data_IF_704933758726
#
_entry.id   IF_704933758726
#
_cell.length_a   1.000
_cell.length_b   1.000
_cell.length_c   1.000
_cell.angle_alpha   90.00
_cell.angle_beta   90.00
_cell.angle_gamma   90.00
#
_symmetry.space_group_name_H-M   'P 1'
#
loop_
_entity.id
_entity.type
_entity.pdbx_description
1 polymer ?
#
# COMPACT_ATOMS: atom_id res chain seq x y z
N UNK A 1 57.32 21.23 -25.75
CA UNK A 1 57.10 20.87 -27.48
C UNK A 1 55.60 20.28 -27.77
N UNK A 2 54.70 20.88 -28.32
CA UNK A 2 53.54 20.94 -29.08
C UNK A 2 52.51 19.38 -28.33
N UNK A 3 51.49 19.48 -28.26
CA UNK A 3 49.83 19.24 -28.77
C UNK A 3 49.53 18.20 -29.00
N UNK A 4 48.77 17.12 -28.68
CA UNK A 4 48.07 15.91 -29.56
C UNK A 4 46.42 16.05 -28.49
N UNK A 5 45.07 16.28 -29.13
CA UNK A 5 43.76 15.71 -28.62
C UNK A 5 43.55 14.82 -29.59
N UNK A 6 42.36 13.99 -29.01
CA UNK A 6 41.21 13.58 -29.28
C UNK A 6 40.26 12.55 -28.89
N UNK A 7 38.75 12.81 -28.96
CA UNK A 7 38.31 11.99 -27.89
C UNK A 7 36.86 12.41 -28.00
N UNK A 8 36.35 13.08 -28.84
CA UNK A 8 34.74 13.60 -28.58
C UNK A 8 33.99 13.35 -30.28
N UNK A 9 33.27 12.21 -30.55
CA UNK A 9 33.25 11.74 -31.83
C UNK A 9 32.27 10.89 -32.19
N UNK A 10 30.96 10.97 -31.01
CA UNK A 10 30.12 10.13 -30.77
C UNK A 10 28.48 10.79 -31.03
N UNK A 11 28.50 12.05 -29.83
CA UNK A 11 27.16 13.09 -29.94
C UNK A 11 27.12 13.76 -31.12
N UNK A 12 27.69 14.32 -31.89
CA UNK A 12 27.37 14.72 -33.21
C UNK A 12 26.71 14.61 -34.37
N UNK A 13 26.98 13.14 -34.51
CA UNK A 13 26.43 12.49 -35.57
C UNK A 13 24.91 12.24 -35.27
N UNK A 14 24.30 12.04 -34.43
CA UNK A 14 22.76 12.02 -34.47
C UNK A 14 22.32 12.92 -34.31
N UNK A 15 22.68 14.06 -33.98
CA UNK A 15 22.03 15.14 -34.03
C UNK A 15 21.95 16.06 -35.19
N UNK A 16 22.99 15.73 -35.81
CA UNK A 16 22.58 16.17 -37.88
C UNK A 16 22.02 15.67 -38.70
N UNK A 17 21.81 13.84 -37.77
CA UNK A 17 20.29 13.12 -39.12
C UNK A 17 19.46 13.76 -38.49
N UNK A 18 18.98 13.97 -37.21
CA UNK A 18 17.31 14.41 -36.68
C UNK A 18 17.42 15.74 -37.11
N UNK A 19 18.62 16.83 -37.75
CA UNK A 19 17.86 18.02 -38.54
C UNK A 19 17.57 17.72 -40.06
N UNK A 20 18.52 16.84 -40.84
CA UNK A 20 18.42 16.46 -41.87
C UNK A 20 17.27 15.91 -42.19
N UNK A 21 16.59 14.91 -41.11
CA UNK A 21 15.51 13.90 -41.91
C UNK A 21 13.93 15.36 -41.14
N UNK A 22 14.65 16.48 -40.15
CA UNK A 22 12.92 17.55 -40.22
C UNK A 22 13.32 18.62 -41.42
N UNK A 23 14.13 18.52 -41.61
CA UNK A 23 14.06 19.45 -43.36
C UNK A 23 13.56 19.03 -43.96
N UNK A 24 13.59 17.49 -44.76
CA UNK A 24 13.30 17.17 -45.39
C UNK A 24 11.73 16.62 -44.85
N UNK A 25 11.17 16.53 -44.15
CA UNK A 25 9.88 16.73 -43.86
C UNK A 25 9.37 18.04 -43.85
N UNK A 26 9.70 18.72 -43.34
CA UNK A 26 9.40 20.22 -44.20
C UNK A 26 9.32 20.79 -45.89
N UNK A 27 10.30 20.39 -46.34
CA UNK A 27 10.54 20.29 -47.52
C UNK A 27 9.42 19.25 -48.40
N UNK A 28 8.57 18.23 -48.00
CA UNK A 28 7.99 17.24 -48.53
C UNK A 28 6.45 17.71 -48.10
N UNK A 29 6.46 19.02 -47.23
CA UNK A 29 5.11 19.44 -47.06
C UNK A 29 5.03 20.79 -47.72
N UNK A 30 5.99 21.40 -48.11
CA UNK A 30 5.98 22.30 -49.46
C UNK A 30 5.64 21.99 -50.67
N UNK A 31 6.13 20.88 -51.24
CA UNK A 31 5.25 20.23 -52.28
C UNK A 31 4.36 19.50 -52.91
N UNK A 32 2.93 19.62 -51.58
CA UNK A 32 1.92 19.47 -52.23
C UNK A 32 1.29 20.35 -53.05
N UNK A 33 0.27 19.74 -54.22
CA UNK A 33 0.01 21.06 -54.70
C UNK A 33 -1.49 21.62 -53.59
N UNK A 34 -2.08 23.11 -53.42
CA UNK A 34 -3.20 23.39 -52.50
C UNK A 34 -4.07 22.82 -53.49
N UNK A 35 -4.99 21.70 -52.64
CA UNK A 35 -6.62 21.53 -52.82
C UNK A 35 -6.87 22.20 -51.67
N UNK A 36 -7.84 23.01 -51.94
CA UNK A 36 -7.98 23.91 -50.63
C UNK A 36 -9.80 23.56 -50.04
N UNK A 37 -9.81 22.26 -49.48
CA UNK A 37 -10.72 22.31 -48.88
C UNK A 37 -10.46 20.94 -47.59
N UNK A 38 -9.36 20.17 -47.33
CA UNK A 38 -8.46 19.89 -46.26
C UNK A 38 -8.29 20.55 -45.09
N UNK A 39 -7.84 22.02 -45.72
CA UNK A 39 -7.45 23.13 -44.40
C UNK A 39 -8.30 23.64 -43.15
N UNK A 40 -9.61 23.90 -43.33
CA UNK A 40 -10.77 24.00 -42.32
C UNK A 40 -10.78 22.79 -41.60
N UNK A 41 -10.75 21.69 -41.60
CA UNK A 41 -11.35 20.40 -40.52
C UNK A 41 -9.64 20.92 -39.53
N UNK A 42 -8.64 20.83 -40.04
CA UNK A 42 -7.09 20.29 -39.34
C UNK A 42 -7.23 21.78 -38.58
N UNK A 43 -7.67 22.94 -38.94
CA UNK A 43 -7.30 24.05 -38.01
C UNK A 43 -8.78 24.09 -36.66
N UNK A 44 -9.84 23.59 -36.89
CA UNK A 44 -10.64 22.85 -35.65
C UNK A 44 -10.04 21.81 -34.53
N UNK A 45 -9.33 20.94 -35.15
CA UNK A 45 -9.02 19.75 -34.19
C UNK A 45 -7.80 20.31 -33.69
N UNK A 46 -6.70 21.11 -34.31
CA UNK A 46 -5.80 21.98 -33.36
C UNK A 46 -6.36 22.88 -32.26
N UNK A 47 -7.38 23.82 -32.48
CA UNK A 47 -8.30 24.34 -31.55
C UNK A 47 -8.36 23.73 -30.29
N UNK A 48 -9.34 22.70 -30.47
CA UNK A 48 -9.66 21.79 -29.72
C UNK A 48 -8.45 20.72 -28.79
N UNK A 49 -7.59 20.39 -28.99
CA UNK A 49 -6.15 19.63 -28.70
C UNK A 49 -5.58 20.94 -28.16
N UNK A 50 -5.59 22.23 -28.57
CA UNK A 50 -5.02 23.02 -27.72
C UNK A 50 -5.54 23.51 -26.70
N UNK A 51 -6.84 23.48 -26.59
CA UNK A 51 -8.07 23.96 -25.59
C UNK A 51 -7.47 22.51 -23.95
N UNK A 52 -7.67 21.55 -24.76
CA UNK A 52 -7.52 20.40 -24.24
C UNK A 52 -6.23 20.92 -23.14
N UNK A 53 -5.03 20.77 -24.19
CA UNK A 53 -3.21 21.13 -23.50
C UNK A 53 -3.23 22.09 -22.89
N UNK A 54 -3.86 22.97 -22.60
CA UNK A 54 -4.30 24.46 -22.02
C UNK A 54 -4.85 23.81 -20.52
N UNK A 55 -5.57 22.97 -20.33
CA UNK A 55 -6.52 22.57 -19.70
C UNK A 55 -5.53 22.10 -18.51
N UNK A 56 -4.32 21.05 -18.77
CA UNK A 56 -3.27 20.97 -18.05
C UNK A 56 -2.68 21.09 -17.54
N UNK A 57 -2.16 22.54 -17.47
CA UNK A 57 -1.27 23.59 -17.48
C UNK A 57 -1.65 24.91 -16.10
N UNK A 58 -2.87 24.48 -14.99
CA UNK A 58 -3.00 24.67 -13.94
C UNK A 58 -3.35 23.75 -12.63
N UNK A 59 -2.04 23.88 -11.59
CA UNK A 59 -2.38 22.41 -10.78
C UNK A 59 -3.83 22.37 -10.55
N UNK A 60 -4.49 20.91 -10.67
CA UNK A 60 -5.56 20.95 -10.09
C UNK A 60 -5.44 20.53 -8.75
N UNK A 61 -6.42 21.80 -7.97
CA UNK A 61 -6.21 21.39 -6.44
C UNK A 61 -6.46 19.92 -6.16
N UNK A 62 -6.50 18.87 -5.28
CA UNK A 62 -6.92 17.83 -5.06
C UNK A 62 -8.11 18.20 -4.49
N UNK A 63 -9.07 17.23 -5.44
CA UNK A 63 -10.36 17.00 -4.94
C UNK A 63 -11.02 16.25 -3.79
N UNK A 64 -11.68 16.63 -2.94
CA UNK A 64 -11.94 15.93 -1.41
C UNK A 64 -12.10 14.41 -1.60
N UNK A 65 -12.67 13.97 -2.91
CA UNK A 65 -13.11 12.84 -2.91
C UNK A 65 -11.55 11.61 -3.00
N UNK A 66 -10.75 12.20 -3.25
CA UNK A 66 -9.13 11.71 -3.83
C UNK A 66 -8.61 11.10 -2.69
N UNK A 67 -9.31 12.14 -1.65
CA UNK A 67 -8.85 11.22 0.03
C UNK A 67 -8.99 10.31 0.76
N UNK A 68 -10.20 10.19 0.11
CA UNK A 68 -11.77 9.30 0.78
C UNK A 68 -12.03 8.16 0.28
N UNK A 69 -11.31 7.52 -1.06
CA UNK A 69 -11.94 6.15 -2.01
C UNK A 69 -11.84 5.25 -1.14
N UNK A 70 -11.13 4.86 0.14
CA UNK A 70 -11.13 3.86 0.90
C UNK A 70 -11.79 3.92 1.95
N UNK A 71 -12.62 5.18 2.22
CA UNK A 71 -13.34 4.80 3.91
C UNK A 71 -14.60 4.85 3.76
N UNK A 72 -15.16 4.40 4.53
CA UNK A 72 -16.71 4.62 4.93
C UNK A 72 -17.29 5.57 5.09
N UNK A 73 -17.81 6.68 4.80
CA UNK A 73 -18.42 7.89 4.62
C UNK A 73 -20.22 8.06 4.60
N UNK A 74 -20.79 8.17 6.13
CA UNK A 74 -21.81 8.65 6.10
C UNK A 74 -22.55 10.08 5.99
N UNK A 75 -23.50 10.15 5.87
CA UNK A 75 -24.58 11.39 6.08
C UNK A 75 -25.31 11.25 7.46
N UNK A 76 -25.45 11.84 7.90
CA UNK A 76 -25.83 11.67 9.65
C UNK A 76 -26.28 13.32 9.43
N UNK A 77 -27.28 13.83 9.90
CA UNK A 77 -27.97 14.88 10.23
C UNK A 77 -27.51 16.15 9.02
N UNK A 78 -27.13 15.90 7.81
CA UNK A 78 -26.80 17.15 7.17
C UNK A 78 -24.70 17.02 7.05
N UNK A 79 -24.58 16.58 8.04
CA UNK A 79 -22.88 16.43 8.20
C UNK A 79 -22.20 14.67 7.91
N UNK A 80 -21.48 15.06 6.96
CA UNK A 80 -20.42 13.69 5.96
C UNK A 80 -19.86 13.08 7.63
N UNK A 81 -19.37 12.23 7.95
CA UNK A 81 -18.98 11.64 8.68
C UNK A 81 -17.97 10.24 8.10
N UNK A 82 -16.84 9.97 8.75
CA UNK A 82 -15.58 9.30 8.27
C UNK A 82 -15.76 7.91 9.05
N UNK A 83 -15.15 6.41 8.96
CA UNK A 83 -15.03 5.52 9.83
C UNK A 83 -13.45 5.42 10.13
N UNK A 84 -13.45 5.83 11.29
CA UNK A 84 -11.57 5.62 11.53
C UNK A 84 -11.76 4.71 12.47
N UNK A 85 -11.03 3.70 12.86
CA UNK A 85 -9.89 2.80 13.98
C UNK A 85 -10.16 3.72 15.23
N UNK A 86 -10.93 3.05 16.01
CA UNK A 86 -10.72 3.92 17.55
C UNK A 86 -9.65 3.91 18.23
N UNK A 87 -8.59 5.21 18.42
CA UNK A 87 -7.32 5.33 19.29
C UNK A 87 -6.99 4.99 20.22
N UNK A 88 -8.42 4.94 21.11
CA UNK A 88 -8.92 4.79 22.28
C UNK A 88 -8.88 2.71 22.43
N UNK A 89 -9.02 2.09 21.33
CA UNK A 89 -9.78 0.86 21.13
C UNK A 89 -8.67 -0.38 21.97
N UNK A 90 -8.64 -0.90 22.90
CA UNK A 90 -7.93 -1.51 23.83
C UNK A 90 -7.27 -0.71 24.69
N UNK A 91 -7.19 0.26 24.64
CA UNK A 91 -7.11 1.15 26.01
C UNK A 91 -7.64 1.70 27.45
N UNK A 92 -9.02 1.14 27.27
CA UNK A 92 -10.64 1.07 27.87
C UNK A 92 -11.18 -0.41 27.56
N UNK A 93 -11.64 -0.87 28.56
CA UNK A 93 -12.43 -1.77 28.29
C UNK A 93 -13.59 -1.90 27.45
N UNK A 94 -14.08 -0.84 27.24
CA UNK A 94 -15.92 -0.17 26.83
C UNK A 94 -15.60 0.50 25.59
N UNK A 95 -14.42 0.81 25.49
CA UNK A 95 -14.08 1.29 23.82
C UNK A 95 -14.85 1.03 22.81
N UNK A 96 -15.32 0.94 21.64
CA UNK A 96 -15.46 0.70 20.13
C UNK A 96 -14.74 0.51 19.55
N UNK A 97 -14.47 -0.49 18.44
CA UNK A 97 -13.17 -0.68 17.74
C UNK A 97 -12.79 0.46 16.90
N UNK A 98 -14.64 1.42 16.35
CA UNK A 98 -14.16 1.94 15.15
C UNK A 98 -15.37 2.97 15.78
N UNK A 99 -14.83 4.71 15.27
CA UNK A 99 -15.38 5.84 15.89
C UNK A 99 -15.99 6.78 14.47
N UNK A 100 -16.87 7.48 14.35
CA UNK A 100 -17.07 8.28 13.08
C UNK A 100 -16.35 9.76 13.94
N UNK A 101 -15.84 9.43 12.48
CA UNK A 101 -15.34 11.65 12.74
C UNK A 101 -16.16 12.28 11.44
N UNK A 102 -16.10 13.76 12.17
CA UNK A 102 -16.92 14.23 10.81
C UNK A 102 -15.72 14.37 9.89
N UNK A 103 -16.00 14.73 9.13
CA UNK A 103 -15.22 14.39 7.80
C UNK A 103 -14.05 15.76 7.16
N UNK A 104 -14.94 17.34 7.92
CA UNK A 104 -13.50 18.28 7.49
C UNK A 104 -12.94 17.91 8.43
N UNK A 105 -12.91 17.40 10.29
CA UNK A 105 -11.82 17.20 11.43
C UNK A 105 -11.27 16.04 10.78
N UNK A 106 -11.84 15.26 9.58
CA UNK A 106 -11.12 14.09 9.76
C UNK A 106 -9.42 14.64 8.94
N UNK A 107 -10.12 15.52 7.69
CA UNK A 107 -9.28 15.73 6.55
C UNK A 107 -8.37 16.78 7.22
N UNK A 108 -8.48 17.57 8.21
CA UNK A 108 -7.94 18.45 8.81
C UNK A 108 -6.66 17.91 9.08
N UNK A 109 -7.07 17.01 10.33
CA UNK A 109 -6.21 16.35 11.17
C UNK A 109 -4.89 15.25 10.25
N UNK A 110 -5.68 14.32 9.45
CA UNK A 110 -4.86 13.55 8.76
C UNK A 110 -4.04 14.55 7.29
N UNK A 111 -4.61 15.47 6.90
CA UNK A 111 -3.84 15.45 5.56
C UNK A 111 -3.70 17.30 5.17
N UNK A 112 -3.84 18.11 6.54
CA UNK A 112 -4.01 19.41 6.75
C UNK A 112 -4.57 19.96 5.44
N UNK A 113 -5.85 19.88 5.17
CA UNK A 113 -6.66 20.17 4.24
C UNK A 113 -8.16 20.97 4.92
N UNK A 114 -8.05 22.29 4.35
CA UNK A 114 -9.07 22.84 4.43
C UNK A 114 -10.06 22.29 3.72
N UNK A 115 -11.45 21.59 3.74
CA UNK A 115 -12.33 21.62 2.81
C UNK A 115 -12.90 23.00 2.23
N UNK A 116 -12.37 23.09 0.73
CA UNK A 116 -13.07 24.21 -0.15
C UNK A 116 -13.73 23.31 -0.39
N UNK A 117 -15.15 24.11 -0.05
CA UNK A 117 -16.43 24.07 -0.70
C UNK A 117 -16.78 24.60 -1.84
N UNK A 118 -16.73 24.33 -2.76
CA UNK A 118 -17.63 24.42 -4.07
C UNK A 118 -18.62 23.27 -4.11
N UNK A 119 -19.81 24.22 -4.25
CA UNK A 119 -21.32 23.14 -4.98
C UNK A 119 -22.68 23.55 -4.37
N UNK A 120 -22.55 24.82 -3.81
CA UNK A 120 -24.00 25.21 -3.43
C UNK A 120 -24.99 25.50 -4.83
N UNK A 121 -25.66 24.78 -5.27
CA UNK A 121 -26.92 24.64 -5.69
C UNK A 121 -27.61 25.01 -5.03
N UNK A 122 -28.23 26.58 -5.11
CA UNK A 122 -29.73 26.43 -4.47
C UNK A 122 -30.36 26.34 -4.66
N UNK A 123 -31.60 25.08 -4.52
CA UNK A 123 -33.02 24.36 -4.39
C UNK A 123 -33.76 25.24 -3.28
N UNK A 124 -34.84 25.29 -3.37
CA UNK A 124 -35.93 26.55 -2.74
C UNK A 124 -36.31 25.69 -1.00
N UNK A 125 -36.64 26.57 -0.48
CA UNK A 125 -37.14 26.38 0.81
C UNK A 125 -38.40 25.95 1.06
N UNK A 126 -39.40 24.94 1.47
CA UNK A 126 -40.17 25.09 1.90
C UNK A 126 -40.86 22.58 2.13
N UNK A 127 -39.91 22.40 3.17
CA UNK A 127 -41.26 21.76 4.18
C UNK A 127 -40.33 21.53 5.61
N UNK A 128 -41.08 21.63 6.28
CA UNK A 128 -41.03 21.73 7.80
C UNK A 128 -40.23 20.09 8.80
N UNK A 129 -39.40 20.44 9.08
CA UNK A 129 -38.92 20.03 10.72
C UNK A 129 -39.94 18.80 11.06
N UNK A 130 -38.75 17.57 11.45
CA UNK A 130 -39.35 16.42 11.99
C UNK A 130 -38.20 15.85 12.38
N UNK A 131 -38.20 16.24 13.94
CA UNK A 131 -37.21 15.34 15.29
C UNK A 131 -35.69 14.87 14.40
N UNK A 132 -34.89 15.67 14.65
CA UNK A 132 -33.05 14.76 15.40
C UNK A 132 -33.71 14.22 16.61
N UNK A 133 -32.92 13.03 17.02
CA UNK A 133 -32.61 12.20 18.16
C UNK A 133 -31.56 13.19 19.00
N UNK A 134 -32.04 13.36 20.19
CA UNK A 134 -30.89 13.91 21.10
C UNK A 134 -29.54 13.39 21.20
N UNK A 135 -28.51 14.01 21.14
CA UNK A 135 -26.90 14.13 21.01
C UNK A 135 -26.74 12.73 22.15
N UNK A 136 -26.16 11.59 22.62
CA UNK A 136 -25.71 10.77 23.30
C UNK A 136 -25.46 11.36 25.05
N UNK A 137 -25.95 10.99 26.03
CA UNK A 137 -25.79 11.52 27.43
C UNK A 137 -24.24 11.71 27.40
N UNK A 138 -23.98 13.55 28.06
CA UNK A 138 -22.70 13.26 28.87
C UNK A 138 -22.94 12.17 30.02
N UNK A 139 -22.27 11.17 30.00
CA UNK A 139 -22.21 10.57 31.36
C UNK A 139 -21.31 11.35 32.41
N UNK A 140 -22.37 11.75 33.52
CA UNK A 140 -21.73 11.97 34.70
C UNK A 140 -21.10 10.80 35.41
N UNK A 141 -20.01 11.19 35.44
CA UNK A 141 -19.14 9.91 36.67
C UNK A 141 -19.48 9.79 37.97
N UNK A 142 -20.03 8.24 38.05
CA UNK A 142 -20.74 8.03 39.16
C UNK A 142 -19.57 7.40 39.67
N UNK A 143 -18.87 8.02 40.77
CA UNK A 143 -17.80 7.21 41.87
C UNK A 143 -18.33 6.04 42.36
N UNK A 144 -17.85 5.17 42.33
CA UNK A 144 -17.86 3.86 42.25
C UNK A 144 -16.77 3.66 43.90
N UNK A 145 -17.04 3.08 44.71
CA UNK A 145 -16.28 2.88 45.43
C UNK A 145 -15.54 1.67 45.37
N UNK A 146 -14.23 2.00 45.43
CA UNK A 146 -13.01 0.77 45.76
C UNK A 146 -13.49 0.50 46.78
N UNK A 147 -13.06 -1.62 46.26
CA UNK A 147 -13.43 -2.41 46.69
C UNK A 147 -12.09 -2.43 47.99
N UNK A 148 -12.45 -2.89 49.37
CA UNK A 148 -11.78 -3.12 50.68
C UNK A 148 -10.69 -4.22 50.06
N UNK A 149 -9.54 -3.78 50.64
CA UNK A 149 -8.19 -4.91 50.77
C UNK A 149 -8.48 -5.76 51.54
N UNK A 150 -9.39 -6.91 51.31
CA UNK A 150 -9.48 -8.23 52.30
C UNK A 150 -7.86 -9.12 52.14
N UNK A 151 -7.44 -9.20 53.03
CA UNK A 151 -6.30 -9.75 53.45
C UNK A 151 -5.88 -11.42 53.30
N UNK A 152 -4.65 -11.64 52.26
CA UNK A 152 -4.79 -12.61 51.80
C UNK A 152 -4.22 -14.15 53.51
N UNK A 153 -4.34 -15.42 53.35
CA UNK A 153 -3.63 -16.13 53.94
C UNK A 153 -2.90 -16.84 52.36
N UNK A 154 -2.21 -17.66 53.37
CA UNK A 154 -1.19 -18.06 52.26
C UNK A 154 -1.58 -19.41 52.06
N UNK A 155 -1.44 -19.97 50.57
CA UNK A 155 -1.22 -21.34 50.04
C UNK A 155 -0.08 -21.74 49.20
N UNK A 156 0.47 -21.94 49.98
CA UNK A 156 1.64 -23.22 49.19
C UNK A 156 0.90 -24.04 48.73
N UNK A 157 1.39 -24.22 46.89
CA UNK A 157 1.48 -25.53 46.61
C UNK A 157 2.32 -24.76 45.19
N UNK A 158 3.51 -25.42 45.03
CA UNK A 158 4.71 -25.58 43.82
C UNK A 158 4.23 -26.42 43.01
N UNK A 159 3.61 -25.91 41.71
CA UNK A 159 3.86 -26.49 40.34
C UNK A 159 3.61 -25.17 39.13
N UNK A 160 5.17 -25.20 38.29
CA UNK A 160 5.18 -24.36 37.34
C UNK A 160 4.64 -25.19 36.03
N UNK A 161 3.88 -24.31 35.90
CA UNK A 161 2.87 -24.65 34.68
C UNK A 161 2.30 -23.46 34.40
N UNK A 162 3.47 -22.20 34.24
CA UNK A 162 3.09 -21.01 33.26
C UNK A 162 2.81 -21.65 31.86
N UNK A 163 1.66 -21.28 31.44
CA UNK A 163 1.24 -21.40 29.87
C UNK A 163 2.20 -20.60 29.60
N UNK A 164 2.99 -20.76 28.40
CA UNK A 164 3.97 -19.92 27.52
C UNK A 164 3.73 -18.84 26.92
N UNK A 165 3.97 -17.54 27.43
CA UNK A 165 3.73 -16.47 27.18
C UNK A 165 3.73 -16.36 25.28
N UNK A 166 2.61 -15.77 24.86
CA UNK A 166 2.22 -15.96 23.34
C UNK A 166 3.57 -15.20 22.86
N UNK A 167 4.57 -15.51 22.43
CA UNK A 167 5.62 -14.62 21.56
C UNK A 167 5.29 -14.05 20.65
N UNK A 168 5.07 -12.46 21.42
CA UNK A 168 4.48 -11.12 20.67
C UNK A 168 5.27 -11.20 19.25
N UNK A 169 4.58 -11.74 18.09
CA UNK A 169 5.15 -11.64 16.57
C UNK A 169 5.05 -10.38 15.84
N UNK A 170 5.90 -9.46 16.01
CA UNK A 170 5.62 -8.14 14.53
C UNK A 170 5.42 -8.77 13.57
N UNK A 171 4.83 -7.55 12.76
CA UNK A 171 3.80 -7.79 11.48
C UNK A 171 4.84 -6.82 10.82
N UNK A 172 5.07 -7.63 9.28
CA UNK A 172 6.07 -7.23 8.60
C UNK A 172 5.28 -6.30 7.00
N UNK A 173 5.72 -5.32 6.71
CA UNK A 173 5.70 -4.35 5.92
C UNK A 173 5.57 -4.98 4.42
N UNK A 174 4.76 -5.44 4.09
CA UNK A 174 4.55 -6.17 2.61
C UNK A 174 3.98 -4.98 1.78
N UNK A 175 4.51 -5.07 0.67
CA UNK A 175 4.08 -4.62 -1.09
C UNK A 175 3.21 -5.43 -1.95
N UNK A 176 2.03 -5.00 -1.73
CA UNK A 176 1.66 -5.89 -3.60
C UNK A 176 1.90 -5.32 -4.72
N UNK A 177 2.21 -6.34 -5.63
CA UNK A 177 3.25 -5.64 -6.58
C UNK A 177 1.59 -6.39 -7.95
N UNK A 178 1.71 -5.99 -9.27
CA UNK A 178 0.79 -6.28 -10.07
C UNK A 178 1.50 -7.80 -10.38
N UNK A 179 -0.33 -8.55 -10.75
CA UNK A 179 -0.52 -9.75 -11.22
C UNK A 179 -0.39 -9.65 -12.56
N UNK A 180 0.30 -10.46 -13.19
CA UNK A 180 -0.23 -10.97 -14.66
C UNK A 180 -0.81 -11.50 -15.08
N UNK A 181 -1.55 -11.61 -16.15
CA UNK A 181 -2.56 -12.67 -16.34
C UNK A 181 -2.20 -13.40 -17.37
N UNK A 182 -1.49 -14.09 -17.58
CA UNK A 182 -0.97 -15.35 -18.20
C UNK A 182 -1.75 -16.07 -19.39
N UNK A 183 -3.07 -16.06 -19.05
CA UNK A 183 -4.24 -16.83 -19.31
C UNK A 183 -4.57 -16.58 -20.95
N UNK A 184 -4.37 -15.65 -21.75
CA UNK A 184 -4.71 -14.82 -23.28
C UNK A 184 -5.88 -14.34 -23.05
N UNK A 185 -6.71 -14.71 -22.12
CA UNK A 185 -7.80 -13.50 -22.18
C UNK A 185 -7.83 -12.32 -21.54
N UNK A 186 -7.78 -11.34 -22.17
CA UNK A 186 -8.72 -9.74 -21.48
C UNK A 186 -9.77 -9.43 -20.96
N UNK A 187 -9.40 -10.08 -19.83
CA UNK A 187 -10.34 -10.00 -18.60
C UNK A 187 -9.82 -9.52 -17.46
N UNK A 188 -9.74 -7.96 -17.80
CA UNK A 188 -9.39 -6.50 -16.84
C UNK A 188 -9.79 -6.89 -15.20
N UNK A 189 -10.99 -7.23 -15.12
CA UNK A 189 -11.83 -7.25 -13.85
C UNK A 189 -11.44 -8.66 -13.26
N UNK A 190 -10.14 -9.86 -13.61
CA UNK A 190 -10.08 -11.27 -12.85
C UNK A 190 -8.68 -10.64 -12.08
N UNK A 191 -8.18 -9.30 -12.82
CA UNK A 191 -6.94 -9.02 -12.01
C UNK A 191 -6.76 -8.12 -10.81
N UNK A 192 -7.97 -7.39 -11.20
CA UNK A 192 -8.16 -6.91 -9.77
C UNK A 192 -9.30 -7.75 -8.98
N UNK A 193 -9.99 -8.59 -9.23
CA UNK A 193 -10.76 -9.07 -8.26
C UNK A 193 -9.58 -10.26 -7.73
N UNK A 194 -8.43 -10.68 -7.90
CA UNK A 194 -7.17 -10.99 -7.20
C UNK A 194 -6.59 -10.49 -6.48
N UNK A 195 -6.08 -8.97 -6.89
CA UNK A 195 -5.73 -7.87 -6.18
C UNK A 195 -6.39 -7.90 -5.24
N UNK A 196 -7.91 -7.58 -4.98
CA UNK A 196 -8.43 -6.86 -3.71
C UNK A 196 -9.03 -8.31 -2.65
N UNK A 197 -8.78 -9.51 -3.92
CA UNK A 197 -9.32 -10.28 -2.37
C UNK A 197 -8.06 -11.25 -2.03
N UNK A 198 -6.93 -11.23 -2.34
CA UNK A 198 -5.67 -10.53 -1.47
C UNK A 198 -5.21 -10.01 -0.67
N UNK A 199 -5.47 -8.56 -0.66
CA UNK A 199 -5.42 -7.38 -0.30
C UNK A 199 -6.49 -7.85 1.15
N UNK A 200 -7.59 -7.90 1.40
CA UNK A 200 -8.70 -8.55 1.82
C UNK A 200 -8.12 -9.44 2.99
N UNK A 201 -7.35 -10.50 2.26
CA UNK A 201 -7.44 -12.11 2.94
C UNK A 201 -5.94 -10.99 3.73
N UNK A 202 -4.80 -11.12 3.31
CA UNK A 202 -3.60 -10.46 3.96
C UNK A 202 -4.20 -8.98 5.15
N UNK A 203 -4.94 -8.21 4.84
CA UNK A 203 -5.31 -7.54 5.90
C UNK A 203 -6.12 -8.52 7.35
N UNK A 204 -6.99 -9.35 6.94
CA UNK A 204 -7.27 -10.67 8.00
C UNK A 204 -6.47 -11.29 8.58
N UNK A 205 -5.60 -11.83 8.16
CA UNK A 205 -4.59 -12.74 8.57
C UNK A 205 -4.01 -11.75 9.84
N UNK A 206 -3.79 -10.33 9.79
CA UNK A 206 -2.77 -9.65 10.63
C UNK A 206 -1.66 -10.49 11.04
N UNK A 207 -0.86 -10.42 10.15
CA UNK A 207 0.49 -10.89 10.14
C UNK A 207 1.29 -9.81 9.29
N UNK A 208 0.81 -8.99 8.42
CA UNK A 208 1.24 -7.90 7.65
C UNK A 208 0.84 -6.54 7.77
N UNK A 209 1.55 -5.41 7.60
CA UNK A 209 1.15 -4.34 7.12
C UNK A 209 1.06 -4.23 5.33
N UNK A 210 0.40 -3.72 4.96
CA UNK A 210 0.21 -3.69 3.78
C UNK A 210 0.70 -1.80 3.20
N UNK A 211 1.60 -2.03 2.55
CA UNK A 211 1.76 -0.80 1.49
C UNK A 211 1.81 -0.62 0.33
N UNK A 212 0.59 0.59 0.31
CA UNK A 212 -0.10 1.02 -0.69
C UNK A 212 0.69 1.17 -1.80
N UNK A 213 0.72 1.16 -2.55
CA UNK A 213 1.13 0.51 -4.43
C UNK A 213 1.16 2.93 -4.77
N UNK A 214 0.62 3.08 -4.33
CA UNK A 214 0.85 4.84 -4.90
C UNK A 214 2.15 5.22 -3.90
N UNK A 215 2.23 5.01 -3.11
CA UNK A 215 3.52 5.20 -2.37
C UNK A 215 4.90 4.90 -2.98
N UNK A 216 4.78 3.66 -3.82
CA UNK A 216 5.96 2.70 -4.53
C UNK A 216 5.76 3.98 -6.06
N UNK A 217 5.15 4.00 -6.54
CA UNK A 217 4.23 5.02 -7.55
C UNK A 217 5.30 6.06 -7.10
N UNK A 218 5.21 7.18 -6.32
CA UNK A 218 5.31 8.54 -5.69
C UNK A 218 6.95 8.04 -5.19
N UNK A 219 7.37 7.62 -5.00
CA UNK A 219 9.17 7.23 -4.63
C UNK A 219 9.50 6.77 -5.87
N UNK A 220 9.40 5.85 -7.12
CA UNK A 220 9.87 5.93 -8.29
C UNK A 220 9.87 6.91 -9.19
N UNK A 221 8.59 7.82 -9.60
CA UNK A 221 8.64 9.32 -10.32
C UNK A 221 9.64 9.96 -9.44
N UNK A 222 9.65 10.09 -8.30
CA UNK A 222 11.00 11.09 -7.71
C UNK A 222 12.47 10.29 -8.05
N UNK A 223 12.66 9.53 -7.96
CA UNK A 223 13.64 9.09 -8.39
C UNK A 223 13.94 8.93 -10.09
N UNK A 224 13.24 9.42 -10.87
CA UNK A 224 12.70 9.21 -12.62
C UNK A 224 12.45 8.21 -12.96
N UNK A 225 12.11 6.92 -12.12
CA UNK A 225 12.20 5.71 -11.88
C UNK A 225 10.07 5.58 -12.59
N UNK A 226 9.77 4.03 -13.02
CA UNK A 226 8.14 4.04 -13.36
C UNK A 226 8.05 2.86 -12.33
N UNK A 227 7.17 2.16 -12.77
CA UNK A 227 6.56 0.51 -12.31
C UNK A 227 7.28 -0.38 -13.29
N UNK A 228 7.59 -0.07 -14.38
CA UNK A 228 8.37 -1.21 -15.34
C UNK A 228 9.63 -1.22 -14.63
N UNK A 229 10.46 -0.81 -14.35
CA UNK A 229 11.56 -0.87 -13.63
C UNK A 229 11.81 -1.49 -12.62
N UNK A 230 10.67 -2.57 -12.08
CA UNK A 230 10.59 -3.09 -10.79
C UNK A 230 11.04 -4.40 -11.52
N UNK A 231 11.47 -4.97 -12.20
CA UNK A 231 11.92 -5.89 -12.43
C UNK A 231 13.20 -5.70 -12.35
N UNK A 232 14.02 -4.61 -12.13
CA UNK A 232 15.47 -4.36 -12.07
C UNK A 232 15.54 -4.53 -9.97
N UNK A 233 16.54 -5.65 -9.73
CA UNK A 233 16.93 -6.23 -8.19
C UNK A 233 17.03 -5.16 -7.21
N UNK A 234 17.52 -4.20 -8.11
CA UNK A 234 18.50 -2.83 -7.66
C UNK A 234 17.51 -1.94 -6.97
N UNK A 235 16.63 -1.64 -7.57
CA UNK A 235 15.40 -0.73 -7.71
C UNK A 235 14.62 -1.60 -6.59
N UNK A 236 14.46 -2.59 -6.30
CA UNK A 236 13.45 -3.50 -5.53
C UNK A 236 14.17 -2.88 -4.21
N UNK A 237 15.39 -3.51 -3.28
CA UNK A 237 16.53 -3.22 -3.01
C UNK A 237 16.25 -1.87 -2.43
N UNK A 238 16.38 -1.09 -3.05
CA UNK A 238 16.44 0.55 -2.61
C UNK A 238 15.17 0.87 -2.44
N UNK A 239 13.89 0.57 -3.33
CA UNK A 239 12.31 0.87 -2.64
C UNK A 239 12.55 0.28 -1.03
N UNK A 240 12.69 -0.85 -1.36
CA UNK A 240 12.53 -1.68 0.46
C UNK A 240 12.80 -0.99 0.95
N UNK A 241 13.78 -0.35 1.24
CA UNK A 241 15.14 0.46 1.79
C UNK A 241 13.90 1.60 2.52
N UNK A 242 14.00 2.39 1.18
CA UNK A 242 13.50 3.58 1.27
C UNK A 242 12.17 3.75 1.96
N UNK A 243 10.92 2.51 1.80
CA UNK A 243 10.20 2.38 2.45
C UNK A 243 9.59 1.42 3.14
N UNK A 244 10.93 0.79 3.70
CA UNK A 244 10.65 0.19 5.14
C UNK A 244 9.75 -1.06 4.77
N UNK A 245 9.50 -1.82 3.41
CA UNK A 245 9.11 -2.70 3.09
C UNK A 245 10.38 -4.33 3.26
N UNK A 246 9.76 -5.12 3.80
CA UNK A 246 10.46 -6.14 4.48
C UNK A 246 9.94 -7.00 2.93
N UNK A 247 9.02 -7.37 2.40
CA UNK A 247 9.00 -8.07 1.39
C UNK A 247 7.95 -7.47 0.26
N UNK A 248 8.16 -8.50 -1.20
CA UNK A 248 7.19 -7.91 -1.91
C UNK A 248 6.62 -9.32 -2.44
N UNK A 249 5.47 -9.03 -2.77
CA UNK A 249 4.35 -9.83 -3.33
C UNK A 249 4.15 -9.84 -4.83
N UNK A 250 4.07 -10.85 -5.44
CA UNK A 250 3.72 -10.84 -6.85
C UNK A 250 3.15 -11.47 -7.85
N UNK A 251 2.67 -11.92 -8.91
CA UNK A 251 2.17 -13.29 -9.06
C UNK A 251 1.61 -13.16 -10.13
N UNK A 252 1.23 -14.38 -11.04
CA UNK A 252 0.47 -14.49 -12.35
C UNK A 252 -1.27 -15.16 -11.94
N UNK A 253 -1.77 -14.97 -12.45
CA UNK A 253 -2.86 -15.73 -12.65
C UNK A 253 -3.06 -16.78 -14.49
N UNK A 254 -2.34 -18.04 -13.81
CA UNK A 254 -1.99 -18.83 -15.13
C UNK A 254 -2.68 -19.92 -16.06
N UNK A 255 -3.94 -20.03 -15.48
CA UNK A 255 -5.14 -20.50 -16.08
C UNK A 255 -6.38 -20.03 -15.47
N UNK A 256 -7.20 -19.64 -16.08
CA UNK A 256 -8.62 -19.12 -16.07
C UNK A 256 -9.41 -20.16 -17.30
N UNK A 257 -10.20 -20.85 -16.64
CA UNK A 257 -11.38 -21.25 -17.51
C UNK A 257 -12.59 -20.92 -16.73
N UNK A 258 -13.64 -20.44 -17.58
CA UNK A 258 -15.04 -19.99 -17.35
C UNK A 258 -16.09 -20.74 -18.35
N UNK A 259 -16.62 -20.89 -17.47
CA UNK A 259 -18.32 -22.39 -18.52
C UNK A 259 -19.12 -21.69 -17.86
N UNK A 260 -20.46 -21.49 -19.03
CA UNK A 260 -21.71 -21.50 -18.73
C UNK A 260 -22.88 -22.46 -18.95
N UNK A 261 -24.00 -22.47 -18.46
CA UNK A 261 -25.10 -23.17 -19.53
C UNK A 261 -26.13 -22.56 -18.40
N UNK A 262 -27.60 -22.95 -18.93
CA UNK A 262 -28.74 -23.00 -18.42
C UNK A 262 -29.20 -24.01 -17.54
N UNK A 263 -29.39 -23.34 -16.15
CA UNK A 263 -30.00 -23.76 -15.61
C UNK A 263 -31.48 -24.81 -15.73
N UNK A 264 -31.30 -26.36 -15.95
CA UNK A 264 -32.44 -27.26 -16.12
C UNK A 264 -33.85 -26.97 -15.40
N UNK A 265 -33.71 -26.12 -13.97
CA UNK A 265 -34.74 -26.16 -12.81
C UNK A 265 -35.08 -25.14 -12.44
N UNK A 266 -34.59 -24.15 -13.04
CA UNK A 266 -34.52 -22.68 -13.08
C UNK A 266 -34.74 -21.92 -14.35
N UNK A 267 -34.18 -21.82 -15.29
CA UNK A 267 -34.19 -21.74 -16.68
C UNK A 267 -32.68 -20.70 -16.43
N UNK A 268 -32.18 -20.45 -15.19
CA UNK A 268 -31.11 -19.22 -15.09
C UNK A 268 -29.95 -19.58 -15.73
N UNK A 269 -28.75 -18.69 -15.98
CA UNK A 269 -27.72 -18.86 -16.49
C UNK A 269 -26.90 -19.39 -14.80
N UNK A 270 -26.14 -20.41 -15.26
CA UNK A 270 -25.48 -20.92 -14.39
C UNK A 270 -24.22 -21.15 -14.91
N UNK A 271 -23.04 -20.73 -14.10
CA UNK A 271 -21.42 -20.59 -14.29
C UNK A 271 -20.13 -21.40 -13.09
N UNK A 272 -19.59 -21.69 -14.02
CA UNK A 272 -18.80 -21.96 -13.48
C UNK A 272 -17.01 -21.60 -13.82
N UNK A 273 -16.21 -21.22 -12.47
CA UNK A 273 -15.07 -20.76 -13.02
C UNK A 273 -13.88 -21.91 -12.54
N UNK A 274 -13.07 -22.10 -13.31
CA UNK A 274 -11.47 -22.89 -12.44
C UNK A 274 -10.16 -22.05 -12.82
N UNK A 275 -9.31 -21.49 -11.61
CA UNK A 275 -8.41 -20.91 -11.71
C UNK A 275 -7.30 -21.16 -10.99
N UNK A 276 -5.91 -21.11 -11.86
CA UNK A 276 -4.76 -21.38 -11.32
C UNK A 276 -3.78 -20.28 -11.02
N UNK A 277 -3.83 -20.19 -9.88
CA UNK A 277 -3.14 -18.42 -9.28
C UNK A 277 -1.33 -18.90 -8.76
N UNK A 278 -0.83 -18.25 -8.91
CA UNK A 278 0.35 -18.32 -8.62
C UNK A 278 0.90 -16.91 -7.65
N UNK A 279 1.33 -17.15 -6.85
CA UNK A 279 1.98 -15.95 -5.37
C UNK A 279 3.32 -16.00 -5.32
N UNK A 280 4.41 -15.42 -5.08
CA UNK A 280 5.40 -15.18 -4.78
C UNK A 280 5.82 -14.39 -4.22
N UNK A 281 6.73 -14.24 -3.10
CA UNK A 281 7.45 -13.44 -2.42
C UNK A 281 9.00 -13.79 -2.41
N UNK A 282 9.24 -11.70 -3.02
CA UNK A 282 11.01 -11.58 -2.75
C UNK A 282 11.12 -10.61 -1.45
N UNK A 283 11.98 -11.05 -0.62
CA UNK A 283 13.07 -10.35 0.16
C UNK A 283 13.45 -9.11 -0.60
N UNK A 284 13.07 -8.04 -0.03
CA UNK A 284 13.25 -6.83 -0.23
C UNK A 284 14.65 -6.21 0.06
N UNK A 285 15.96 -6.85 0.66
CA UNK A 285 17.35 -6.61 1.35
C UNK A 285 18.11 -7.94 0.06
N UNK A 286 17.83 -8.43 -0.76
CA UNK A 286 18.11 -9.68 -1.34
C UNK A 286 17.50 -9.40 -2.67
N UNK A 287 16.10 -8.81 -2.81
CA UNK A 287 15.67 -9.18 -4.30
C UNK A 287 15.68 -10.39 -4.82
N UNK A 288 15.58 -11.70 -4.05
CA UNK A 288 15.64 -13.07 -3.99
C UNK A 288 14.14 -13.68 -4.02
N UNK A 289 13.91 -14.75 -4.50
CA UNK A 289 12.38 -15.04 -4.52
C UNK A 289 12.31 -16.21 -3.42
N UNK A 290 11.86 -15.68 -2.39
CA UNK A 290 11.42 -16.84 -0.95
C UNK A 290 10.82 -17.49 -0.99
N UNK A 291 9.81 -17.38 -1.70
CA UNK A 291 8.54 -18.62 -2.14
C UNK A 291 7.91 -18.37 -2.92
N UNK A 292 7.42 -19.41 -3.22
CA UNK A 292 6.86 -19.43 -4.68
C UNK A 292 5.27 -20.34 -4.22
N UNK A 293 3.92 -20.02 -4.41
CA UNK A 293 2.89 -21.16 -3.59
C UNK A 293 1.60 -20.49 -4.89
N UNK A 294 1.06 -22.33 -5.45
CA UNK A 294 0.14 -22.08 -6.60
C UNK A 294 -1.30 -22.13 -5.40
N UNK A 295 -2.53 -21.73 -5.95
CA UNK A 295 -3.41 -22.52 -5.48
C UNK A 295 -4.54 -22.26 -6.95
N UNK A 296 -5.45 -23.43 -6.81
CA UNK A 296 -6.55 -24.12 -7.37
C UNK A 296 -7.92 -23.73 -6.38
N UNK A 297 -9.23 -23.56 -7.45
CA UNK A 297 -10.48 -24.42 -7.02
C UNK A 297 -10.77 -25.35 -7.31
N UNK A 298 -11.60 -26.19 -6.69
CA UNK A 298 -12.45 -27.11 -7.54
C UNK A 298 -13.27 -27.09 -8.05
N UNK A 299 -13.45 -27.25 -9.39
CA UNK A 299 -14.71 -26.70 -10.57
C UNK A 299 -16.13 -26.48 -9.73
N UNK A 300 -17.10 -27.23 -8.77
CA UNK A 300 -17.86 -27.82 -8.48
C UNK A 300 -18.23 -26.87 -7.43
N UNK A 301 -17.66 -25.98 -6.77
CA UNK A 301 -17.23 -25.71 -5.41
C UNK A 301 -17.00 -24.20 -6.37
N UNK A 302 -16.93 -23.11 -7.20
CA UNK A 302 -16.89 -21.81 -7.64
C UNK A 302 -18.03 -21.75 -8.66
N UNK A 303 -19.40 -22.24 -8.65
CA UNK A 303 -20.19 -22.32 -9.21
C UNK A 303 -21.38 -20.73 -8.88
N UNK A 304 -22.50 -20.19 -9.48
CA UNK A 304 -22.92 -19.07 -9.33
C UNK A 304 -23.84 -19.12 -10.51
N UNK A 305 -25.04 -18.70 -9.89
CA UNK A 305 -26.99 -18.68 -10.72
C UNK A 305 -27.41 -17.51 -10.78
N UNK A 306 -27.20 -17.25 -11.84
CA UNK A 306 -28.63 -15.73 -12.14
C UNK A 306 -27.98 -14.78 -12.81
N UNK A 307 -28.04 -13.95 -12.55
CA UNK A 307 -27.58 -12.37 -13.46
C UNK A 307 -25.92 -11.71 -12.52
N UNK A 308 -25.29 -12.38 -13.39
CA UNK A 308 -23.92 -11.92 -13.03
C UNK A 308 -23.10 -12.82 -12.42
N UNK A 309 -23.74 -14.42 -12.58
CA UNK A 309 -23.02 -15.75 -12.44
C UNK A 309 -21.78 -15.42 -12.76
N UNK A 310 -21.12 -15.18 -14.04
CA UNK A 310 -19.81 -15.66 -14.58
C UNK A 310 -19.00 -14.78 -13.26
N UNK A 311 -19.34 -13.44 -12.91
CA UNK A 311 -18.43 -12.74 -12.48
C UNK A 311 -18.46 -13.47 -10.99
N UNK A 312 -19.81 -14.05 -10.50
CA UNK A 312 -19.83 -14.45 -9.13
C UNK A 312 -18.65 -15.61 -9.19
N UNK A 313 -18.96 -16.55 -9.82
CA UNK A 313 -18.03 -17.70 -10.19
C UNK A 313 -16.78 -17.18 -10.03
N UNK A 314 -16.18 -16.43 -10.94
CA UNK A 314 -14.77 -16.18 -11.23
C UNK A 314 -14.28 -15.76 -9.14
N UNK A 315 -15.11 -14.54 -8.85
CA UNK A 315 -14.50 -14.55 -7.52
C UNK A 315 -14.89 -15.50 -6.47
N UNK A 316 -15.48 -16.47 -6.93
CA UNK A 316 -15.46 -17.54 -5.57
C UNK A 316 -14.12 -18.37 -5.85
N UNK A 317 -13.81 -18.76 -7.62
CA UNK A 317 -12.66 -19.20 -7.65
C UNK A 317 -10.88 -18.91 -7.08
N UNK A 318 -11.35 -17.28 -7.19
CA UNK A 318 -10.08 -16.73 -6.70
C UNK A 318 -10.26 -16.96 -5.28
N UNK A 319 -11.43 -16.74 -4.22
CA UNK A 319 -11.56 -16.88 -3.20
C UNK A 319 -10.84 -18.44 -2.83
N UNK A 320 -11.33 -19.39 -3.45
CA UNK A 320 -10.66 -21.28 -3.26
C UNK A 320 -9.56 -21.06 -3.32
N UNK A 321 -8.84 -20.76 -4.63
CA UNK A 321 -7.73 -20.72 -4.94
C UNK A 321 -6.29 -19.86 -3.62
N UNK A 322 -6.85 -18.92 -3.66
CA UNK A 322 -6.18 -18.28 -2.47
C UNK A 322 -6.34 -19.33 -0.94
N UNK A 323 -6.87 -19.66 -0.68
CA UNK A 323 -6.92 -20.68 0.23
C UNK A 323 -6.18 -21.86 0.48
N UNK A 324 -5.26 -22.14 -0.52
CA UNK A 324 -4.54 -23.30 -1.01
C UNK A 324 -3.29 -22.50 -0.91
N UNK A 325 -2.98 -20.92 -2.09
CA UNK A 325 -1.87 -20.35 -2.14
C UNK A 325 -1.40 -19.75 -1.28
N UNK A 326 -2.32 -19.05 0.13
CA UNK A 326 -1.46 -17.88 0.68
C UNK A 326 -1.02 -18.83 2.10
N UNK A 327 -1.28 -19.47 2.67
CA UNK A 327 -0.66 -20.32 4.23
C UNK A 327 0.93 -19.86 4.29
N UNK A 328 0.85 -21.09 3.21
CA UNK A 328 2.22 -21.28 2.87
C UNK A 328 3.08 -19.92 2.53
N UNK A 329 2.62 -19.57 1.75
CA UNK A 329 3.64 -17.66 2.11
C UNK A 329 3.55 -17.21 2.93
N UNK A 330 2.03 -16.94 3.33
CA UNK A 330 2.19 -16.08 5.02
C UNK A 330 3.53 -16.79 6.15
N UNK A 331 3.33 -18.15 5.97
CA UNK A 331 4.24 -19.13 6.81
C UNK A 331 5.73 -18.38 6.39
N UNK A 332 5.98 -18.20 5.27
CA UNK A 332 7.71 -17.53 4.98
C UNK A 332 7.75 -16.16 4.88
N UNK A 333 6.76 -15.26 4.92
CA UNK A 333 6.61 -14.13 5.60
C UNK A 333 6.87 -14.05 7.31
N UNK A 334 6.17 -14.57 7.74
CA UNK A 334 6.34 -14.61 9.40
C UNK A 334 8.32 -15.47 9.39
N UNK A 335 8.70 -15.80 8.51
CA UNK A 335 10.51 -15.91 9.23
C UNK A 335 11.31 -14.38 8.56
N UNK A 336 10.65 -13.45 7.60
CA UNK A 336 11.44 -12.74 6.79
C UNK A 336 12.23 -12.05 8.54
N UNK A 337 13.32 -11.23 8.30
CA UNK A 337 13.70 -10.52 9.61
C UNK A 337 12.91 -9.72 9.57
N UNK A 338 12.48 -8.89 10.98
CA UNK A 338 11.65 -7.80 11.17
C UNK A 338 12.54 -6.81 11.38
N UNK A 339 12.79 -5.49 10.64
CA UNK A 339 13.42 -4.41 10.16
C UNK A 339 12.38 -3.45 10.25
N UNK A 340 13.31 -1.87 10.72
CA UNK A 340 12.72 -0.78 10.68
C UNK A 340 13.74 0.58 10.85
N UNK A 341 13.67 1.66 10.66
CA UNK A 341 14.10 2.37 10.76
C UNK A 341 14.03 4.01 11.09
N UNK A 342 15.32 4.91 11.78
CA UNK A 342 15.13 6.35 12.05
C UNK A 342 14.86 6.78 10.95
N UNK A 343 13.69 7.49 11.43
CA UNK A 343 13.18 8.77 10.22
C UNK A 343 13.42 9.80 10.30
N UNK A 344 13.70 10.13 11.89
CA UNK A 344 13.61 11.80 12.56
C UNK A 344 14.42 11.55 13.73
N UNK A 345 14.91 12.38 14.10
CA UNK A 345 16.04 12.68 15.09
C UNK A 345 15.57 14.22 15.89
N UNK A 346 15.06 14.35 17.01
CA UNK A 346 14.88 15.76 17.28
C UNK A 346 14.84 15.76 18.65
N UNK A 347 16.17 16.55 19.36
CA UNK A 347 16.51 16.23 20.83
C UNK A 347 16.88 14.88 21.18
N UNK A 348 16.10 14.38 22.36
CA UNK A 348 15.99 13.26 22.54
C UNK A 348 15.40 12.25 22.22
N UNK A 349 14.28 13.08 21.24
CA UNK A 349 13.11 11.67 20.52
C UNK A 349 13.71 11.66 19.47
N UNK A 350 13.54 9.89 19.35
CA UNK A 350 13.74 9.10 17.94
C UNK A 350 12.76 8.70 17.42
N UNK A 351 12.74 9.08 16.30
CA UNK A 351 11.50 8.57 15.19
C UNK A 351 11.28 7.29 14.43
N UNK A 352 10.48 6.51 14.65
CA UNK A 352 10.50 5.22 14.24
C UNK A 352 9.38 5.07 13.18
N UNK A 353 9.71 4.28 11.53
CA UNK A 353 8.81 4.31 10.80
C UNK A 353 8.33 2.40 11.35
N UNK A 354 7.60 2.31 12.84
CA UNK A 354 6.95 1.47 13.19
C UNK A 354 6.61 1.42 14.44
N UNK A 355 5.15 0.94 14.65
CA UNK A 355 4.50 1.64 15.73
C UNK A 355 3.31 0.23 15.98
N UNK A 356 2.37 0.70 16.48
CA UNK A 356 1.11 -0.17 17.48
C UNK A 356 0.71 -1.23 16.59
N UNK A 357 0.34 -0.84 15.30
CA UNK A 357 -0.13 -1.38 14.27
C UNK A 357 0.60 -2.67 13.65
N UNK A 358 2.10 -2.61 13.75
CA UNK A 358 3.24 -3.39 13.66
C UNK A 358 3.85 -4.45 14.94
N UNK A 359 2.94 -4.20 15.71
CA UNK A 359 2.89 -4.99 17.04
C UNK A 359 3.79 -4.12 17.90
N UNK A 360 4.35 -2.97 18.61
CA UNK A 360 5.40 -2.62 19.15
C UNK A 360 4.26 -1.97 19.96
N UNK A 361 5.30 -1.97 21.55
CA UNK A 361 4.53 -1.48 23.00
C UNK A 361 5.20 -0.35 23.14
N UNK A 362 4.69 0.00 24.11
CA UNK A 362 5.46 1.29 25.03
C UNK A 362 6.36 0.37 26.34
N UNK A 363 7.47 0.72 26.17
CA UNK A 363 8.57 -0.10 27.15
C UNK A 363 9.53 -1.13 26.03
N UNK A 364 9.38 -1.40 25.08
CA UNK A 364 9.97 -2.30 24.52
C UNK A 364 11.31 -1.77 24.25
N UNK A 365 12.56 -2.36 24.15
CA UNK A 365 13.70 -1.94 23.68
C UNK A 365 14.40 -2.48 22.16
N UNK A 366 14.58 -1.37 21.31
CA UNK A 366 15.54 -1.91 20.24
C UNK A 366 16.54 -1.52 20.17
N UNK A 367 17.21 -2.77 19.29
CA UNK A 367 18.45 -2.43 18.75
C UNK A 367 18.73 -1.37 17.38
N UNK A 368 19.45 -0.78 17.93
CA UNK A 368 20.04 0.12 16.97
C UNK A 368 21.50 -0.29 16.27
N UNK A 369 21.51 -0.22 14.86
CA UNK A 369 22.94 -0.80 14.26
C UNK A 369 22.60 0.63 12.62
N UNK A 370 24.18 0.55 12.81
CA UNK A 370 24.71 2.09 11.71
C UNK A 370 24.43 1.27 10.22
N UNK A 371 23.93 2.53 9.28
CA UNK A 371 22.81 1.85 7.95
C UNK A 371 24.31 1.05 7.41
N UNK A 372 23.56 -0.11 6.96
CA UNK A 372 24.25 -1.10 6.25
C UNK A 372 24.70 -0.70 4.83
N UNK A 373 25.84 -1.81 4.22
CA UNK A 373 26.47 -1.35 2.79
C UNK A 373 26.35 -2.64 2.01
N UNK A 374 26.13 -2.20 0.99
CA UNK A 374 25.42 -3.19 -0.07
C UNK A 374 26.64 -3.62 -0.79
N UNK A 375 26.44 -5.29 -0.46
CA UNK A 375 27.87 -6.34 -1.33
C UNK A 375 27.03 -6.17 -2.72
N UNK A 376 27.70 -6.00 -3.46
CA UNK A 376 27.82 -6.37 -5.19
C UNK A 376 28.91 -6.88 -5.72
N UNK A 377 28.46 -7.90 -6.85
CA UNK A 377 29.54 -8.30 -7.64
C UNK A 377 30.23 -7.39 -8.31
N UNK A 378 31.66 -7.77 -7.94
CA UNK A 378 32.84 -6.51 -8.75
C UNK A 378 32.67 -6.17 -9.79
N UNK A 379 32.03 -7.78 -11.16
CA UNK A 379 32.14 -7.63 -12.50
C UNK A 379 30.51 -7.17 -12.70
N UNK A 380 29.50 -7.34 -12.31
CA UNK A 380 28.05 -7.24 -12.88
C UNK A 380 27.48 -6.15 -12.24
N UNK A 381 28.15 -5.09 -10.80
CA UNK A 381 27.74 -4.55 -10.20
C UNK A 381 26.11 -4.92 -9.35
N UNK A 382 25.92 -6.03 -9.67
CA UNK A 382 24.41 -6.60 -9.14
C UNK A 382 24.63 -6.58 -7.49
N UNK A 383 23.59 -5.70 -7.06
CA UNK A 383 23.55 -5.85 -4.97
C UNK A 383 23.03 -7.65 -4.70
N UNK A 384 23.73 -8.55 -3.96
CA UNK A 384 23.53 -9.24 -3.54
C UNK A 384 22.71 -9.76 -2.36
N UNK A 385 22.78 -8.45 -1.48
CA UNK A 385 22.59 -8.26 -0.28
C UNK A 385 23.13 -7.09 0.10
N UNK A 386 22.63 -6.85 1.44
CA UNK A 386 23.45 -6.14 2.51
C UNK A 386 23.96 -6.44 3.77
N UNK A 387 25.23 -5.65 4.28
CA UNK A 387 25.89 -6.26 5.76
C UNK A 387 25.34 -5.28 6.37
N UNK A 388 24.92 -5.96 7.88
CA UNK A 388 24.35 -5.02 8.83
C UNK A 388 25.70 -4.33 9.73
N UNK A 389 25.77 -3.10 9.82
CA UNK A 389 26.40 -2.19 10.30
C UNK A 389 26.53 -2.72 11.59
N UNK A 390 27.76 -2.15 12.18
CA UNK A 390 27.84 -1.99 13.78
C UNK A 390 26.94 -1.68 14.16
N UNK A 391 27.05 -2.20 15.46
CA UNK A 391 25.92 -1.86 16.73
C UNK A 391 25.90 -0.57 17.22
N UNK A 392 25.28 0.34 17.40
CA UNK A 392 25.38 1.95 17.45
C UNK A 392 25.00 1.73 19.05
N UNK A 393 23.93 1.33 19.57
CA UNK A 393 23.05 0.90 20.59
C UNK A 393 21.61 0.50 21.11
N UNK A 394 21.27 1.37 21.76
CA UNK A 394 20.10 0.55 22.27
C UNK A 394 18.60 1.59 22.78
N UNK A 395 17.46 1.46 21.97
CA UNK A 395 16.53 2.82 22.00
C UNK A 395 14.98 2.13 22.78
N UNK A 396 14.39 3.10 23.27
CA UNK A 396 13.19 1.81 24.53
C UNK A 396 12.14 2.70 23.81
N UNK A 397 10.72 2.37 23.40
CA UNK A 397 9.41 2.79 23.04
C UNK A 397 9.30 3.33 23.84
N UNK A 398 8.69 5.09 23.75
CA UNK A 398 8.04 5.92 24.75
C UNK A 398 6.81 6.31 24.74
N UNK A 399 6.54 6.27 22.99
CA UNK A 399 4.98 6.80 22.47
C UNK A 399 4.96 6.15 21.11
N UNK A 400 3.58 6.60 20.49
CA UNK A 400 3.36 6.14 19.05
C UNK A 400 2.40 7.02 19.10
N UNK A 401 2.35 7.21 17.55
CA UNK A 401 1.85 8.90 16.69
C UNK A 401 1.70 8.20 15.19
N UNK A 402 0.78 8.79 14.61
CA UNK A 402 0.15 8.83 13.34
C UNK A 402 -0.26 7.15 13.11
N UNK A 403 -0.73 6.60 12.15
CA UNK A 403 -1.24 5.46 11.83
C UNK A 403 -0.42 4.14 12.53
N UNK A 404 0.65 3.93 12.08
CA UNK A 404 2.50 3.03 12.10
C UNK A 404 3.57 3.54 12.81
N UNK A 405 3.41 4.50 13.61
CA UNK A 405 4.81 5.24 13.90
C UNK A 405 5.26 5.46 15.46
N UNK A 406 6.37 5.10 15.71
CA UNK A 406 6.71 5.35 17.53
C UNK A 406 7.56 6.45 17.36
N UNK A 407 7.43 7.28 18.71
CA UNK A 407 8.80 7.91 19.46
C UNK A 407 9.64 7.01 20.67
N UNK A 408 10.94 6.85 20.53
CA UNK A 408 11.88 6.05 21.33
C UNK A 408 12.47 7.31 21.68
N UNK A 409 13.46 7.18 23.14
CA UNK A 409 14.39 7.51 23.75
C UNK A 409 15.67 6.61 23.48
N UNK A 410 16.90 7.25 23.70
CA UNK A 410 18.19 6.25 23.90
C UNK A 410 17.98 5.77 24.75
N UNK A 411 18.18 4.29 25.32
CA UNK A 411 18.83 4.08 26.33
C UNK A 411 20.18 3.52 26.52
N UNK A 412 21.08 3.03 25.36
CA UNK A 412 22.29 2.71 25.76
C UNK A 412 22.82 3.17 24.30
N UNK A 413 24.04 3.73 23.83
CA UNK A 413 24.43 4.00 23.52
C UNK A 413 24.22 5.78 22.51
N UNK A 414 25.13 6.34 21.70
CA UNK A 414 24.91 7.64 21.09
C UNK A 414 24.81 7.83 19.78
N UNK A 415 25.14 8.84 19.31
CA UNK A 415 25.67 9.16 17.28
C UNK A 415 24.49 8.35 17.07
N UNK A 416 23.27 7.94 17.00
CA UNK A 416 22.18 7.89 16.29
C UNK A 416 21.92 8.80 15.14
N UNK A 417 21.61 7.95 13.95
CA UNK A 417 21.71 9.00 12.44
C UNK A 417 20.34 8.24 11.77
N UNK A 418 19.80 9.31 11.07
CA UNK A 418 18.38 9.06 10.25
C UNK A 418 18.96 7.81 9.19
N UNK A 419 18.01 7.10 9.11
CA UNK A 419 18.71 6.13 7.95
C UNK A 419 18.90 4.43 8.72
N UNK A 420 19.83 4.79 10.17
CA UNK A 420 20.04 3.70 10.86
C UNK A 420 19.27 2.29 10.96
N UNK A 421 19.29 1.33 11.07
CA UNK A 421 18.56 0.15 11.12
C UNK A 421 18.51 -0.36 12.31
N UNK A 422 16.86 -0.91 12.45
CA UNK A 422 16.73 -0.93 14.07
C UNK A 422 16.24 -2.31 14.09
N UNK A 423 16.46 -3.26 14.68
CA UNK A 423 16.29 -4.80 14.57
C UNK A 423 15.43 -4.80 16.34
N UNK A 424 14.22 -6.28 15.88
CA UNK A 424 13.87 -6.88 16.97
C UNK A 424 14.22 -7.63 17.51
N UNK A 425 14.31 -7.78 19.21
CA UNK A 425 15.11 -9.32 19.60
C UNK A 425 16.96 -9.10 19.50
N UNK A 426 17.52 -10.13 20.00
CA UNK A 426 18.87 -9.78 20.12
C UNK A 426 19.35 -11.18 19.38
#
# INVERSE_FOLDING_TARGET
MKMGTLGGGKSMQNKSRARQNLLLILCLLLLLPASCSTLKSAGEIFKEEAKSLMFWKKQTPYLESDFLIDQDVREIGGHEYVRIKNPDYGQRLDAPQFIWVEKEKYLKTYYGVKATSQGKKKIPESEKVGNLPPPPPQYIVKNYPQPEQTASKPVTSNTSDTPPIPQRKLKRKILLLAFTNNTGEAVDFVVDAVYLAIKERLLKSNEVILIERNVMEKYLKRQGLDLSSLNDKTVLIHAGEALGIQGFFFGSIDRLLISHSLSEKTGNEQSWATIELRINLIDSRTASLVASSRGTNNLYKAEAEGKGSRIQAVKSAVKQALKQALPPILKEVRKLPWETRIIKIEGEKIYIDAGRDTGLMVGDVLSVYQRGVDITIPSTKIIVGRQKGPLLGEIQIVEFFGLDSSIAVAKKGDNFQKGDLILWGK
#
